data_IF_110424946893
#
_entry.id   IF_110424946893
#
_cell.length_a   1.000
_cell.length_b   1.000
_cell.length_c   1.000
_cell.angle_alpha   90.00
_cell.angle_beta   90.00
_cell.angle_gamma   90.00
#
_symmetry.space_group_name_H-M   'P 1'
#
loop_
_entity.id
_entity.type
_entity.pdbx_description
1 polymer ?
#
# COMPACT_ATOMS: atom_id res chain seq x y z
N UNK A 1 27.37 -17.06 -41.37
CA UNK A 1 25.94 -15.89 -41.13
C UNK A 1 24.59 -16.83 -40.27
N UNK A 2 24.81 -16.96 -38.73
CA UNK A 2 24.15 -17.42 -38.09
C UNK A 2 23.19 -16.16 -37.77
N UNK A 3 22.38 -15.64 -37.69
CA UNK A 3 21.16 -14.45 -37.38
C UNK A 3 20.72 -15.08 -36.20
N UNK A 4 21.05 -15.44 -35.07
CA UNK A 4 20.55 -15.60 -34.27
C UNK A 4 19.61 -14.65 -33.53
N UNK A 5 17.85 -14.75 -34.04
CA UNK A 5 16.78 -14.31 -33.64
C UNK A 5 16.68 -14.39 -32.44
N UNK A 6 17.67 -12.85 -31.47
CA UNK A 6 16.98 -13.14 -29.94
C UNK A 6 15.58 -12.29 -29.70
N UNK A 7 14.86 -14.12 -29.80
CA UNK A 7 13.85 -13.82 -29.44
C UNK A 7 13.84 -13.38 -27.49
N UNK A 8 13.28 -11.62 -27.64
CA UNK A 8 12.83 -11.11 -26.84
C UNK A 8 12.41 -11.77 -25.59
N UNK A 9 13.26 -12.14 -24.80
CA UNK A 9 12.99 -13.61 -23.18
C UNK A 9 11.46 -12.50 -22.91
N UNK A 10 10.31 -13.23 -22.60
CA UNK A 10 9.55 -12.29 -21.86
C UNK A 10 10.22 -12.34 -20.14
N UNK A 11 9.75 -11.08 -19.71
CA UNK A 11 9.51 -11.31 -18.14
C UNK A 11 9.10 -11.96 -17.17
N UNK A 12 9.25 -12.41 -16.53
CA UNK A 12 8.12 -13.31 -15.47
C UNK A 12 7.76 -12.54 -14.37
N UNK A 13 6.34 -12.34 -14.48
CA UNK A 13 6.34 -11.18 -13.03
C UNK A 13 5.39 -12.36 -12.27
N UNK A 14 5.80 -12.21 -11.13
CA UNK A 14 5.18 -12.92 -10.19
C UNK A 14 3.98 -12.24 -9.44
N UNK A 15 2.76 -11.90 -9.82
CA UNK A 15 1.28 -11.05 -9.17
C UNK A 15 1.15 -11.98 -8.25
N UNK A 16 1.90 -11.34 -7.24
CA UNK A 16 1.06 -11.70 -5.44
C UNK A 16 0.30 -11.28 -5.15
N UNK A 17 -0.48 -12.03 -4.44
CA UNK A 17 -2.33 -11.73 -4.35
C UNK A 17 -2.80 -12.43 -3.29
N UNK A 18 -3.81 -11.98 -2.81
CA UNK A 18 -4.24 -12.94 -1.44
C UNK A 18 -3.89 -12.08 0.54
N UNK A 19 -3.31 -13.43 0.85
CA UNK A 19 -3.13 -12.81 2.10
C UNK A 19 -3.92 -12.91 2.93
N UNK A 20 -3.49 -12.76 4.74
CA UNK A 20 -3.72 -13.00 5.93
C UNK A 20 -4.68 -11.52 6.41
N UNK A 21 -5.50 -11.21 5.38
CA UNK A 21 -5.87 -9.45 6.04
C UNK A 21 -7.32 -9.86 5.92
N UNK A 22 -8.00 -8.77 6.27
CA UNK A 22 -9.36 -7.99 5.91
C UNK A 22 -9.73 -7.75 4.09
N UNK A 23 -8.92 -7.34 3.50
CA UNK A 23 -8.67 -6.91 2.22
C UNK A 23 -8.45 -8.20 1.14
N UNK A 24 -8.40 -9.07 1.73
CA UNK A 24 -8.08 -10.66 0.76
C UNK A 24 -9.05 -10.87 -0.71
N UNK A 25 -10.02 -10.41 -0.56
CA UNK A 25 -11.04 -10.38 -1.70
C UNK A 25 -11.00 -9.52 -2.48
N UNK A 26 -10.58 -8.27 -1.93
CA UNK A 26 -10.10 -6.97 -2.96
C UNK A 26 -8.65 -7.40 -3.81
N UNK A 27 -7.93 -8.02 -2.55
CA UNK A 27 -6.37 -7.96 -3.34
C UNK A 27 -6.55 -9.33 -4.78
N UNK A 28 -7.77 -9.86 -4.68
CA UNK A 28 -7.95 -10.92 -6.23
C UNK A 28 -8.19 -10.63 -7.03
N UNK A 29 -9.31 -9.42 -7.34
CA UNK A 29 -9.80 -8.70 -7.99
C UNK A 29 -8.64 -7.39 -8.26
N UNK A 30 -7.74 -6.79 -7.86
CA UNK A 30 -6.67 -6.46 -8.12
C UNK A 30 -5.65 -6.89 -9.12
N UNK A 31 -5.35 -8.31 -8.79
CA UNK A 31 -4.94 -9.30 -9.03
C UNK A 31 -5.02 -9.88 -10.17
N UNK A 32 -6.20 -9.85 -10.67
CA UNK A 32 -7.29 -10.29 -11.83
C UNK A 32 -6.85 -9.15 -12.87
N UNK A 33 -7.33 -7.61 -12.44
CA UNK A 33 -7.03 -6.30 -12.94
C UNK A 33 -5.26 -6.32 -13.52
N UNK A 34 -4.49 -6.87 -13.06
CA UNK A 34 -3.42 -6.32 -13.04
C UNK A 34 -2.72 -7.41 -14.08
N UNK A 35 -2.71 -8.53 -13.89
CA UNK A 35 -2.92 -9.74 -15.17
C UNK A 35 -3.36 -9.60 -16.18
N UNK A 36 -4.98 -9.11 -16.40
CA UNK A 36 -5.03 -8.54 -17.66
C UNK A 36 -4.59 -7.65 -18.43
N UNK A 37 -4.31 -6.66 -17.31
CA UNK A 37 -3.05 -5.50 -17.97
C UNK A 37 -1.77 -5.73 -19.07
N UNK A 38 -0.98 -6.92 -18.25
CA UNK A 38 0.20 -7.13 -18.43
C UNK A 38 0.18 -7.29 -19.65
N UNK A 39 1.02 -6.91 -20.42
CA UNK A 39 1.11 -7.05 -22.53
C UNK A 39 1.84 -8.61 -22.59
N UNK A 40 1.52 -9.11 -23.05
CA UNK A 40 1.62 -10.84 -23.02
C UNK A 40 2.71 -10.94 -23.92
N UNK A 41 3.14 -9.89 -24.42
CA UNK A 41 4.62 -9.98 -26.10
C UNK A 41 5.94 -9.48 -24.94
N UNK A 42 5.60 -8.83 -23.74
CA UNK A 42 6.60 -8.65 -22.65
C UNK A 42 6.85 -9.00 -21.41
N UNK A 43 5.59 -9.43 -20.87
CA UNK A 43 5.68 -10.79 -19.94
C UNK A 43 4.66 -11.91 -20.49
N UNK A 44 5.47 -12.69 -18.97
CA UNK A 44 4.68 -13.69 -18.49
C UNK A 44 4.07 -13.72 -17.08
N UNK A 45 2.65 -13.41 -17.00
CA UNK A 45 1.91 -13.45 -15.45
C UNK A 45 2.33 -14.99 -15.07
N UNK A 46 2.47 -15.11 -13.75
CA UNK A 46 2.84 -16.12 -12.65
C UNK A 46 2.04 -15.56 -11.59
N UNK A 47 0.26 -15.97 -11.09
CA UNK A 47 -0.28 -15.90 -9.97
C UNK A 47 0.34 -16.66 -8.83
N UNK A 48 0.81 -15.84 -8.06
CA UNK A 48 0.97 -16.43 -6.77
C UNK A 48 0.12 -15.50 -5.87
N UNK A 49 -0.67 -17.22 -5.11
CA UNK A 49 -2.27 -17.17 -4.38
C UNK A 49 -1.26 -16.97 -2.99
N UNK A 50 -1.42 -16.06 -1.69
CA UNK A 50 -1.33 -16.36 -0.37
C UNK A 50 -2.93 -16.70 0.09
N UNK A 51 -3.07 -17.48 0.46
CA UNK A 51 -4.39 -18.40 1.29
C UNK A 51 -4.99 -17.07 3.10
N UNK A 52 -6.19 -17.45 3.18
CA UNK A 52 -6.35 -16.70 4.86
C UNK A 52 -5.62 -17.30 5.87
N UNK A 53 -4.73 -18.43 5.60
CA UNK A 53 -4.05 -19.24 6.18
C UNK A 53 -2.53 -19.18 6.54
N UNK A 54 -2.25 -18.17 5.06
CA UNK A 54 -1.06 -17.86 4.98
C UNK A 54 0.07 -18.82 3.92
N UNK A 55 -0.81 -19.71 3.91
CA UNK A 55 -0.45 -21.03 2.49
C UNK A 55 0.23 -19.84 1.24
N UNK A 56 1.38 -20.06 0.54
CA UNK A 56 1.64 -20.13 -0.71
C UNK A 56 1.60 -20.90 -1.56
N UNK A 57 0.64 -20.66 -2.82
CA UNK A 57 0.23 -21.46 -3.34
C UNK A 57 0.56 -20.63 -5.26
N UNK A 58 1.24 -21.52 -6.14
CA UNK A 58 1.12 -21.43 -7.83
C UNK A 58 0.05 -21.97 -8.34
N UNK A 59 -0.36 -21.46 -9.72
CA UNK A 59 -1.11 -22.30 -10.49
C UNK A 59 -0.42 -22.16 -11.89
N UNK A 60 -0.99 -22.93 -12.28
CA UNK A 60 -0.45 -23.31 -13.85
C UNK A 60 -1.29 -22.25 -14.91
N UNK A 61 -0.66 -21.62 -15.19
CA UNK A 61 -1.48 -20.83 -16.77
C UNK A 61 -2.08 -19.58 -15.66
N UNK A 62 -2.21 -18.41 -16.34
CA UNK A 62 -2.68 -16.75 -15.73
C UNK A 62 -3.48 -17.25 -16.57
N UNK A 63 -4.22 -17.96 -17.13
CA UNK A 63 -5.70 -18.01 -17.43
C UNK A 63 -6.88 -18.81 -16.25
N UNK A 64 -6.31 -19.42 -15.12
CA UNK A 64 -7.00 -19.95 -14.24
C UNK A 64 -7.50 -18.88 -13.73
N UNK A 65 -8.82 -19.24 -12.95
CA UNK A 65 -9.44 -18.30 -11.97
C UNK A 65 -8.71 -18.44 -10.91
N UNK A 66 -8.51 -16.97 -10.28
CA UNK A 66 -7.30 -16.92 -9.03
C UNK A 66 -7.46 -17.79 -7.85
N UNK A 67 -9.12 -17.93 -7.64
CA UNK A 67 -9.92 -18.39 -6.58
C UNK A 67 -8.98 -19.76 -6.35
N UNK A 68 -8.55 -20.75 -7.62
CA UNK A 68 -8.76 -21.84 -8.05
C UNK A 68 -6.86 -21.89 -7.59
N UNK A 69 -6.09 -21.14 -7.91
CA UNK A 69 -5.08 -21.29 -7.69
C UNK A 69 -5.06 -21.20 -6.15
N UNK A 70 -5.47 -20.43 -5.38
CA UNK A 70 -5.74 -20.35 -4.04
C UNK A 70 -6.20 -21.99 -3.22
N UNK A 71 -7.11 -22.86 -3.87
CA UNK A 71 -8.05 -24.05 -3.77
C UNK A 71 -6.95 -25.43 -3.97
N UNK A 72 -6.69 -24.97 -5.17
CA UNK A 72 -5.98 -26.20 -5.88
C UNK A 72 -4.35 -26.00 -6.30
N UNK A 73 -3.71 -24.58 -6.09
CA UNK A 73 -2.30 -24.65 -6.71
C UNK A 73 -1.14 -25.48 -5.83
N UNK A 74 -0.21 -25.41 -6.80
CA UNK A 74 1.23 -26.24 -5.87
C UNK A 74 1.55 -25.48 -4.94
N UNK A 75 1.31 -25.84 -3.67
CA UNK A 75 2.55 -25.61 -2.35
C UNK A 75 3.35 -25.02 -2.44
N UNK A 76 3.87 -23.93 -2.54
CA UNK A 76 5.32 -23.66 -2.61
C UNK A 76 5.60 -22.31 -1.41
N UNK A 77 7.16 -22.17 -1.34
CA UNK A 77 8.09 -21.10 -0.39
C UNK A 77 8.97 -20.35 -1.51
N UNK A 78 8.71 -19.07 -1.18
CA UNK A 78 10.18 -18.40 -1.90
C UNK A 78 11.55 -18.66 -0.78
N UNK A 79 11.99 -18.49 -1.25
CA UNK A 79 13.66 -18.58 -0.44
C UNK A 79 13.76 -17.32 -0.48
N UNK A 80 14.39 -16.94 0.69
CA UNK A 80 15.50 -15.66 1.21
C UNK A 80 17.32 -15.73 0.57
N UNK A 81 17.32 -16.59 -0.59
CA UNK A 81 18.46 -16.44 -1.05
C UNK A 81 18.63 -15.77 -2.16
N UNK A 82 19.35 -14.46 -2.63
CA UNK A 82 19.42 -13.75 -3.45
C UNK A 82 19.99 -14.60 -4.64
N UNK A 83 20.64 -15.37 -4.55
CA UNK A 83 21.59 -15.93 -5.57
C UNK A 83 20.40 -17.16 -6.41
N UNK A 84 19.49 -17.37 -5.46
CA UNK A 84 18.36 -18.46 -5.64
C UNK A 84 16.36 -17.38 -5.97
N UNK A 85 16.92 -16.58 -6.45
CA UNK A 85 15.48 -15.82 -6.57
C UNK A 85 14.31 -16.79 -7.35
N UNK A 86 13.60 -17.72 -6.60
CA UNK A 86 12.55 -19.15 -7.19
C UNK A 86 11.79 -19.10 -6.25
N UNK A 87 10.46 -19.95 -6.50
CA UNK A 87 9.46 -20.42 -5.72
C UNK A 87 9.99 -21.72 -5.74
N UNK A 88 10.37 -22.71 -4.85
CA UNK A 88 10.39 -23.63 -4.73
C UNK A 88 9.05 -24.31 -4.41
N UNK A 89 8.89 -25.77 -5.06
CA UNK A 89 7.65 -26.49 -4.71
C UNK A 89 8.26 -26.88 -3.51
N UNK A 90 7.23 -27.13 -2.16
CA UNK A 90 6.93 -27.65 -1.14
C UNK A 90 6.79 -29.65 -0.92
N UNK A 91 6.30 -29.85 -1.65
CA UNK A 91 6.11 -31.19 -1.77
C UNK A 91 7.30 -32.19 -2.81
N UNK A 92 8.08 -31.45 -3.32
CA UNK A 92 8.96 -32.15 -4.00
C UNK A 92 8.55 -32.62 -5.20
N UNK A 93 9.73 -32.40 -6.31
CA UNK A 93 9.31 -32.41 -7.81
C UNK A 93 9.30 -31.62 -8.42
N UNK A 94 10.25 -31.11 -9.21
CA UNK A 94 10.52 -29.76 -10.09
C UNK A 94 11.67 -28.70 -9.90
N UNK A 95 11.85 -28.43 -10.40
CA UNK A 95 12.82 -27.08 -10.53
C UNK A 95 12.04 -26.32 -9.84
N UNK A 96 12.76 -25.08 -8.75
CA UNK A 96 12.48 -23.71 -8.76
C UNK A 96 11.60 -23.01 -9.75
N UNK A 97 10.75 -21.95 -10.23
CA UNK A 97 10.46 -20.96 -10.78
C UNK A 97 10.96 -19.94 -10.71
N UNK A 98 11.79 -19.58 -11.30
CA UNK A 98 12.11 -18.68 -11.40
C UNK A 98 11.72 -16.93 -11.79
N UNK A 99 12.06 -16.33 -11.07
CA UNK A 99 10.98 -15.14 -11.49
C UNK A 99 11.77 -13.73 -11.55
N UNK A 100 11.27 -12.37 -12.47
CA UNK A 100 12.21 -11.61 -13.06
C UNK A 100 11.99 -9.96 -12.08
N UNK A 101 10.70 -10.38 -11.28
CA UNK A 101 9.99 -9.08 -10.87
C UNK A 101 8.79 -9.57 -10.20
N UNK A 102 8.15 -8.72 -8.81
CA UNK A 102 7.18 -9.54 -7.87
C UNK A 102 6.36 -7.87 -8.37
N UNK A 103 4.88 -7.79 -8.83
CA UNK A 103 4.25 -7.54 -8.61
C UNK A 103 3.22 -7.83 -7.63
N UNK A 104 3.22 -6.94 -6.28
CA UNK A 104 2.58 -7.00 -5.03
C UNK A 104 1.27 -6.92 -5.29
N UNK A 105 0.06 -7.01 -4.92
CA UNK A 105 -1.66 -6.52 -4.79
C UNK A 105 -2.07 -6.92 -3.78
N UNK A 106 -1.15 -7.11 -2.34
CA UNK A 106 -1.78 -7.13 -1.46
C UNK A 106 -2.08 -6.16 -0.87
N UNK A 107 -3.47 -6.09 0.17
CA UNK A 107 -4.11 -4.90 0.67
C UNK A 107 -3.71 -5.14 2.05
N UNK A 108 -3.87 -4.06 2.88
CA UNK A 108 -3.83 -4.06 4.48
C UNK A 108 -2.53 -4.68 4.62
N UNK A 109 -2.67 -5.83 6.09
CA UNK A 109 -1.44 -6.14 7.15
C UNK A 109 -0.83 -6.99 6.14
N UNK A 110 0.38 -7.68 6.34
CA UNK A 110 1.47 -8.14 5.47
C UNK A 110 1.56 -7.94 4.03
N UNK A 111 0.55 -6.95 3.57
CA UNK A 111 0.88 -6.75 2.34
C UNK A 111 1.61 -5.36 2.31
N UNK A 112 1.27 -4.32 2.70
CA UNK A 112 1.44 -2.85 2.96
C UNK A 112 2.34 -2.34 4.32
N UNK A 113 2.62 -3.36 5.12
CA UNK A 113 3.48 -3.13 6.40
C UNK A 113 4.88 -3.33 6.51
N UNK A 114 5.53 -3.36 5.17
CA UNK A 114 6.92 -4.07 5.21
C UNK A 114 7.50 -5.02 5.36
N UNK A 115 6.10 -6.26 5.71
CA UNK A 115 6.57 -7.71 5.84
C UNK A 115 6.95 -8.41 4.73
N UNK A 116 5.95 -8.33 3.81
CA UNK A 116 6.11 -9.02 2.51
C UNK A 116 7.39 -8.55 1.78
N UNK A 117 7.36 -6.61 1.78
CA UNK A 117 8.81 -6.50 1.04
C UNK A 117 10.18 -6.67 1.87
N UNK A 118 10.18 -6.85 2.60
CA UNK A 118 11.69 -7.42 3.73
C UNK A 118 11.53 -8.91 2.94
N UNK A 119 10.95 -10.20 2.50
CA UNK A 119 10.56 -10.80 2.16
C UNK A 119 11.42 -11.01 1.31
N UNK A 120 11.01 -10.12 -0.14
CA UNK A 120 11.26 -9.56 -1.12
C UNK A 120 12.51 -9.29 -1.51
N UNK A 121 13.05 -8.46 -0.54
CA UNK A 121 14.25 -7.50 -0.21
C UNK A 121 15.29 -8.58 -0.13
N UNK A 122 15.33 -9.78 1.16
CA UNK A 122 15.65 -10.96 1.39
C UNK A 122 16.29 -11.95 0.21
N UNK A 123 14.89 -11.86 -0.67
CA UNK A 123 15.07 -12.86 -1.91
C UNK A 123 15.88 -12.19 -3.26
N UNK A 124 16.14 -11.47 -2.71
CA UNK A 124 17.01 -10.14 -4.01
C UNK A 124 15.75 -10.12 -5.20
N UNK A 125 14.43 -9.70 -5.21
CA UNK A 125 13.66 -9.99 -5.99
C UNK A 125 13.19 -8.29 -6.24
N UNK A 126 13.35 -7.72 -7.82
CA UNK A 126 12.81 -6.45 -7.77
C UNK A 126 11.38 -6.35 -8.05
N UNK A 127 10.99 -5.59 -7.06
CA UNK A 127 9.19 -5.65 -6.66
C UNK A 127 8.58 -4.20 -6.97
N UNK A 128 7.11 -4.35 -7.57
CA UNK A 128 6.95 -3.09 -7.43
C UNK A 128 6.08 -2.54 -6.23
N UNK A 129 6.08 -1.25 -5.91
CA UNK A 129 5.82 -0.32 -4.92
C UNK A 129 6.85 0.48 -3.53
N UNK A 130 6.43 0.91 -2.40
CA UNK A 130 7.34 1.02 -1.67
C UNK A 130 8.20 0.11 -1.03
N UNK A 131 9.53 0.07 -0.96
CA UNK A 131 10.18 -0.72 0.12
C UNK A 131 9.30 -1.09 1.54
N UNK A 132 10.94 -1.32 2.46
CA UNK A 132 9.93 -1.83 3.94
C UNK A 132 10.02 -0.51 4.97
N UNK A 133 10.85 0.56 4.30
CA UNK A 133 10.76 1.53 5.28
C UNK A 133 9.74 2.25 4.96
N UNK A 134 9.25 2.78 3.96
CA UNK A 134 8.29 3.51 3.27
C UNK A 134 6.79 2.53 2.99
N UNK A 135 6.86 1.33 3.08
CA UNK A 135 5.36 0.56 3.19
C UNK A 135 5.24 0.34 4.56
N UNK A 136 6.20 0.00 5.91
CA UNK A 136 6.25 0.30 7.42
C UNK A 136 5.49 1.69 7.42
N UNK A 137 6.12 3.13 7.30
CA UNK A 137 5.76 4.26 7.85
C UNK A 137 4.49 4.33 7.29
N UNK A 138 4.20 4.63 5.98
CA UNK A 138 2.63 4.68 5.23
C UNK A 138 1.64 4.10 5.88
N UNK A 139 1.98 2.61 6.50
CA UNK A 139 0.98 2.28 7.02
C UNK A 139 0.22 2.36 8.63
N UNK A 140 1.77 3.02 9.27
CA UNK A 140 1.38 3.27 10.57
C UNK A 140 1.04 4.72 10.43
N UNK A 141 -0.28 5.23 10.63
CA UNK A 141 -0.86 6.45 10.77
C UNK A 141 -0.32 7.53 11.29
N UNK A 142 -0.21 6.84 12.67
CA UNK A 142 0.52 8.18 13.95
C UNK A 142 2.19 8.16 13.55
N UNK A 143 3.14 7.19 12.97
CA UNK A 143 4.12 7.73 11.97
C UNK A 143 4.46 8.24 11.20
N UNK A 144 3.45 8.49 9.97
CA UNK A 144 3.03 8.74 8.72
C UNK A 144 2.99 10.10 9.47
N UNK A 145 1.47 10.55 10.24
CA UNK A 145 1.49 11.48 10.74
C UNK A 145 2.92 12.52 11.46
N UNK A 146 3.23 12.21 11.92
CA UNK A 146 4.31 12.79 12.69
C UNK A 146 5.63 13.15 11.76
N UNK A 147 5.58 12.29 10.81
CA UNK A 147 6.79 12.42 9.90
C UNK A 147 6.45 13.91 8.82
N UNK A 148 5.41 13.93 8.42
CA UNK A 148 4.53 15.06 7.72
C UNK A 148 4.52 15.89 8.27
N UNK A 149 4.25 15.83 9.49
CA UNK A 149 3.69 17.37 10.35
C UNK A 149 5.48 17.73 10.51
N UNK A 150 6.69 17.41 10.37
CA UNK A 150 8.36 17.50 10.33
C UNK A 150 8.40 18.04 8.79
N UNK A 151 7.83 17.69 8.03
CA UNK A 151 7.76 18.11 6.58
C UNK A 151 6.70 19.52 6.33
N UNK A 152 6.32 19.93 7.50
CA UNK A 152 5.24 20.74 7.35
C UNK A 152 3.79 20.86 6.70
N UNK A 153 3.39 19.74 6.48
CA UNK A 153 2.29 18.76 5.48
C UNK A 153 1.13 18.75 6.95
N UNK A 154 0.06 19.88 6.63
CA UNK A 154 -0.87 20.02 7.60
C UNK A 154 -1.56 18.37 7.15
N UNK A 155 -1.86 17.74 8.85
CA UNK A 155 -2.53 16.67 9.08
C UNK A 155 -3.58 16.99 9.87
N UNK A 156 -4.64 15.56 9.52
CA UNK A 156 -5.63 15.51 10.44
C UNK A 156 -5.38 15.81 11.97
N UNK A 157 -5.67 16.53 13.20
CA UNK A 157 -5.32 16.37 14.23
C UNK A 157 -5.73 15.61 15.02
N UNK A 158 -5.12 15.17 15.54
CA UNK A 158 -4.82 13.20 16.29
C UNK A 158 -4.34 13.30 17.93
N UNK A 159 -5.42 12.29 18.72
CA UNK A 159 -4.12 12.00 19.49
C UNK A 159 -4.23 10.15 19.37
N UNK A 160 -2.89 9.52 20.09
CA UNK A 160 -2.35 8.35 20.04
C UNK A 160 -2.60 7.86 21.07
N UNK A 161 -3.18 6.56 21.51
CA UNK A 161 -4.12 6.11 22.56
C UNK A 161 -3.37 4.57 22.05
N UNK A 162 -2.33 4.13 23.19
CA UNK A 162 -1.55 2.76 22.98
C UNK A 162 -2.80 1.47 24.00
N UNK A 163 -3.08 0.63 23.24
CA UNK A 163 -3.69 -0.50 24.07
C UNK A 163 -3.65 -0.77 25.56
N UNK A 164 -2.18 -1.13 26.22
CA UNK A 164 -2.28 -1.21 26.69
C UNK A 164 -2.28 -0.01 28.07
N UNK A 165 -2.27 1.22 27.93
CA UNK A 165 -2.62 2.49 28.28
C UNK A 165 -3.98 2.61 28.36
N UNK A 166 -5.19 2.16 27.29
CA UNK A 166 -6.19 2.32 27.73
C UNK A 166 -7.39 0.96 28.55
N UNK A 167 -6.14 -0.38 28.57
CA UNK A 167 -6.74 -0.71 29.44
C UNK A 167 -6.00 -0.70 30.92
N UNK A 168 -5.47 -0.08 31.24
CA UNK A 168 -4.96 0.10 32.34
C UNK A 168 -5.79 1.50 32.96
N UNK A 169 -5.72 2.59 32.17
CA UNK A 169 -6.38 3.68 33.23
C UNK A 169 -7.33 4.53 31.80
N UNK A 170 -8.35 3.90 31.89
CA UNK A 170 -9.41 4.36 30.88
C UNK A 170 -10.05 5.56 31.27
N UNK A 171 -10.27 6.33 32.37
CA UNK A 171 -11.04 7.28 32.42
C UNK A 171 -10.01 8.42 32.39
N UNK A 172 -8.52 8.44 32.62
CA UNK A 172 -7.75 9.20 32.27
C UNK A 172 -7.81 9.47 30.95
N UNK A 173 -7.54 8.58 29.89
CA UNK A 173 -7.49 8.62 28.07
C UNK A 173 -8.77 9.26 27.85
N UNK A 174 -9.73 8.97 28.39
CA UNK A 174 -10.93 9.13 27.95
C UNK A 174 -11.27 10.96 28.32
N UNK A 175 -10.32 11.59 29.50
CA UNK A 175 -10.29 12.83 29.44
C UNK A 175 -9.38 13.58 28.49
N UNK A 176 -8.38 12.98 28.50
CA UNK A 176 -7.15 13.27 28.01
C UNK A 176 -7.68 13.73 25.66
N UNK A 177 -8.81 13.11 26.09
CA UNK A 177 -9.13 12.71 24.29
C UNK A 177 -10.23 13.91 24.44
N UNK A 178 -10.68 14.19 25.57
CA UNK A 178 -12.55 15.31 25.32
C UNK A 178 -11.19 16.19 25.82
N UNK A 179 -10.40 16.75 25.99
CA UNK A 179 -9.74 17.92 27.06
C UNK A 179 -9.10 18.23 25.34
N UNK A 180 -8.40 17.63 24.22
CA UNK A 180 -8.16 17.84 22.96
C UNK A 180 -9.38 18.29 22.02
N UNK A 181 -10.27 17.44 21.96
CA UNK A 181 -11.24 17.28 20.84
C UNK A 181 -12.71 17.67 21.66
N UNK A 182 -13.43 17.94 20.82
CA UNK A 182 -15.02 17.64 20.46
C UNK A 182 -15.60 17.21 19.91
N UNK A 183 -16.48 16.50 20.36
CA UNK A 183 -17.12 15.43 19.52
C UNK A 183 -17.89 16.12 18.44
N UNK A 184 -17.88 15.65 17.25
CA UNK A 184 -17.77 14.23 17.24
C UNK A 184 -16.24 13.78 16.61
N UNK A 185 -15.89 12.69 16.72
CA UNK A 185 -14.28 12.33 17.01
C UNK A 185 -14.40 10.88 15.74
N UNK A 186 -13.13 10.32 15.24
CA UNK A 186 -12.92 9.27 14.81
C UNK A 186 -11.94 8.79 15.63
N UNK A 187 -12.18 7.19 15.90
CA UNK A 187 -11.31 6.09 16.49
C UNK A 187 -11.01 5.09 15.74
N UNK A 188 -9.70 4.59 15.43
CA UNK A 188 -9.40 3.83 14.27
C UNK A 188 -7.99 3.01 14.89
N UNK A 189 -8.16 1.93 14.47
CA UNK A 189 -7.02 1.27 14.49
C UNK A 189 -5.34 2.20 13.81
N UNK A 190 -4.16 2.42 14.08
CA UNK A 190 -3.16 2.97 13.43
C UNK A 190 -3.44 1.95 12.23
N UNK A 191 -2.86 1.00 12.43
CA UNK A 191 -2.10 0.12 11.13
C UNK A 191 -3.38 -1.01 10.77
N UNK A 192 -4.25 -0.44 10.04
CA UNK A 192 -5.44 -1.17 9.25
C UNK A 192 -5.66 -0.32 7.75
N UNK A 193 -6.04 -0.98 6.86
CA UNK A 193 -7.09 -0.39 6.00
C UNK A 193 -8.58 -0.50 6.33
N UNK A 194 -8.83 -0.03 4.82
CA UNK A 194 -10.36 0.13 4.33
C UNK A 194 -11.66 0.37 5.47
N UNK A 195 -11.21 1.18 6.72
CA UNK A 195 -12.00 1.21 7.55
C UNK A 195 -12.56 0.55 8.78
N UNK A 196 -11.52 -0.80 8.82
CA UNK A 196 -11.93 -1.83 9.30
C UNK A 196 -11.43 -1.43 10.89
N UNK A 197 -12.57 -1.22 11.75
CA UNK A 197 -12.65 -1.20 13.86
C UNK A 197 -12.41 -0.07 13.13
N UNK A 198 -12.79 1.13 12.56
CA UNK A 198 -13.18 2.68 12.47
C UNK A 198 -14.35 2.76 13.04
N UNK A 199 -14.93 3.50 13.90
CA UNK A 199 -16.27 4.27 14.00
C UNK A 199 -15.74 5.45 15.07
N UNK A 200 -16.88 6.34 14.30
CA UNK A 200 -17.43 7.66 14.48
C UNK A 200 -18.11 8.01 15.40
N UNK A 201 -17.62 7.97 16.35
CA UNK A 201 -17.68 8.78 17.75
C UNK A 201 -18.76 10.18 17.87
N UNK A 202 -19.97 9.86 18.35
CA UNK A 202 -20.83 11.64 18.56
C UNK A 202 -21.23 11.98 20.18
N UNK A 203 -20.57 11.20 21.03
CA UNK A 203 -20.82 10.95 22.31
C UNK A 203 -19.71 10.80 23.20
N UNK A 204 -19.37 10.74 24.52
CA UNK A 204 -19.00 10.06 25.50
C UNK A 204 -19.09 8.85 25.58
N UNK A 205 -20.60 8.43 25.52
CA UNK A 205 -20.94 6.84 25.69
C UNK A 205 -20.45 6.07 24.29
N UNK A 206 -20.09 6.56 23.38
CA UNK A 206 -19.74 5.80 22.23
C UNK A 206 -18.32 5.74 22.54
N UNK A 207 -17.66 6.61 23.17
CA UNK A 207 -15.98 6.36 22.98
C UNK A 207 -15.39 4.91 23.52
N UNK A 208 -15.45 4.76 24.44
CA UNK A 208 -15.53 3.39 25.37
C UNK A 208 -15.72 2.09 24.58
N UNK A 209 -16.77 2.18 23.60
CA UNK A 209 -17.18 1.09 22.97
C UNK A 209 -16.06 1.04 21.71
N UNK A 210 -16.14 2.28 21.17
CA UNK A 210 -15.13 2.23 20.04
C UNK A 210 -13.45 2.22 19.82
N UNK A 211 -13.18 2.84 21.15
CA UNK A 211 -11.88 2.44 21.91
C UNK A 211 -11.52 0.75 21.91
N UNK A 212 -12.04 0.04 22.53
CA UNK A 212 -13.06 -1.78 22.53
C UNK A 212 -12.22 -2.30 21.27
N UNK A 213 -13.30 -1.72 20.43
CA UNK A 213 -13.46 -2.05 18.80
C UNK A 213 -11.74 -1.99 18.22
N UNK A 214 -11.10 -0.73 18.21
CA UNK A 214 -9.87 -0.26 17.54
C UNK A 214 -9.09 -1.24 18.20
N UNK A 215 -8.85 -1.44 19.51
CA UNK A 215 -7.88 -2.08 20.91
C UNK A 215 -8.08 -3.80 20.03
N UNK A 216 -9.32 -3.91 19.78
CA UNK A 216 -9.30 -5.64 19.09
C UNK A 216 -8.12 -5.47 17.72
N UNK A 217 -8.09 -4.69 17.11
CA UNK A 217 -7.32 -4.77 15.90
C UNK A 217 -5.99 -4.12 15.83
N UNK A 218 -5.99 -3.20 16.78
CA UNK A 218 -4.43 -2.82 16.93
C UNK A 218 -3.74 -2.23 18.01
N UNK A 219 -2.76 -2.41 18.11
CA UNK A 219 -1.96 -2.34 19.36
C UNK A 219 -1.67 -0.69 20.05
N UNK A 220 -2.07 -0.05 18.71
CA UNK A 220 -1.71 1.42 18.44
C UNK A 220 -3.12 1.67 17.99
N UNK A 221 -3.79 3.07 18.92
CA UNK A 221 -4.96 3.68 18.43
C UNK A 221 -5.02 5.40 18.39
N UNK A 222 -5.72 5.76 17.03
CA UNK A 222 -5.71 6.81 16.56
C UNK A 222 -7.33 7.43 16.81
N UNK A 223 -7.63 8.52 18.06
CA UNK A 223 -8.19 9.10 17.90
C UNK A 223 -8.31 10.88 17.28
N UNK A 224 -8.80 11.37 16.36
CA UNK A 224 -8.78 12.13 15.09
C UNK A 224 -10.23 12.94 15.31
N UNK A 225 -9.50 14.28 15.08
CA UNK A 225 -10.90 15.25 15.11
C UNK A 225 -11.68 14.31 13.42
N UNK A 226 -12.99 15.14 13.66
CA UNK A 226 -14.19 14.76 12.84
C UNK A 226 -13.88 15.95 11.90
N UNK A 227 -14.02 16.17 10.60
CA UNK A 227 -13.58 16.68 9.88
C UNK A 227 -14.94 17.14 8.51
N UNK A 228 -15.64 18.16 8.53
CA UNK A 228 -16.15 18.25 7.49
C UNK A 228 -15.77 18.97 5.93
N UNK A 229 -15.60 17.97 5.37
CA UNK A 229 -14.69 18.24 4.65
C UNK A 229 -15.04 17.72 2.88
N UNK A 230 -14.38 18.30 2.19
CA UNK A 230 -14.58 16.90 0.69
C UNK A 230 -13.14 16.07 0.73
N UNK A 231 -13.27 14.74 0.35
CA UNK A 231 -12.42 13.59 0.37
C UNK A 231 -11.38 13.93 -1.36
N UNK A 232 -10.44 14.45 -1.37
CA UNK A 232 -9.11 14.61 -2.59
C UNK A 232 -8.55 13.46 -2.51
N UNK A 233 -8.45 12.86 -3.80
CA UNK A 233 -7.30 11.56 -4.25
C UNK A 233 -6.61 11.88 -4.95
N UNK A 234 -5.52 11.77 -4.72
CA UNK A 234 -4.49 12.13 -5.88
C UNK A 234 -3.48 10.55 -5.82
N UNK A 235 -3.23 10.27 -7.23
CA UNK A 235 -1.87 8.97 -7.27
C UNK A 235 -0.92 9.89 -7.34
N UNK A 236 0.23 8.70 -6.99
CA UNK A 236 1.64 9.49 -6.95
C UNK A 236 2.37 8.40 -7.87
N UNK A 237 3.48 8.53 -8.92
CA UNK A 237 4.20 7.42 -9.75
C UNK A 237 5.72 7.85 -10.00
N UNK A 238 6.46 7.17 -9.26
CA UNK A 238 7.76 7.02 -10.02
C UNK A 238 8.82 6.98 -8.05
N UNK A 239 10.24 7.00 -8.60
CA UNK A 239 11.44 6.69 -7.32
C UNK A 239 11.91 8.10 -7.30
N UNK A 240 12.37 8.67 -7.70
CA UNK A 240 13.16 9.91 -7.62
C UNK A 240 12.92 11.33 -7.97
N UNK A 241 11.73 11.21 -9.22
CA UNK A 241 11.04 12.02 -9.82
C UNK A 241 9.66 11.89 -9.47
N UNK A 242 9.03 11.80 -8.55
CA UNK A 242 7.89 11.17 -8.33
C UNK A 242 6.92 12.26 -9.07
N UNK A 243 5.83 11.88 -9.73
CA UNK A 243 4.88 12.75 -10.78
C UNK A 243 3.88 12.66 -10.09
N UNK A 244 2.59 13.38 -9.49
CA UNK A 244 1.47 13.01 -9.15
C UNK A 244 0.21 13.79 -10.12
N UNK A 245 -0.84 12.84 -10.34
CA UNK A 245 -1.66 12.92 -11.41
C UNK A 245 -2.72 14.27 -11.05
N UNK A 246 -3.76 14.35 -11.96
CA UNK A 246 -5.13 14.87 -11.40
C UNK A 246 -5.37 14.72 -10.51
N UNK A 247 -6.06 15.91 -9.18
CA UNK A 247 -7.04 14.86 -8.45
C UNK A 247 -7.85 14.38 -8.82
N UNK A 248 -8.88 13.33 -8.02
CA UNK A 248 -9.92 13.04 -8.23
C UNK A 248 -10.54 13.40 -6.75
N UNK A 249 -11.75 13.39 -6.85
CA UNK A 249 -13.32 13.62 -5.53
C UNK A 249 -13.93 12.36 -4.77
N UNK A 250 -13.84 11.67 -4.19
CA UNK A 250 -15.04 10.99 -3.77
C UNK A 250 -16.30 11.50 -2.90
N UNK A 251 -17.34 11.38 -3.40
CA UNK A 251 -18.12 11.78 -3.00
C UNK A 251 -18.99 10.42 -2.44
N UNK A 252 -19.39 10.25 -1.43
CA UNK A 252 -20.01 9.27 -0.52
C UNK A 252 -20.97 9.32 -0.28
N UNK A 253 -21.87 8.43 -0.54
CA UNK A 253 -23.58 8.49 -0.42
C UNK A 253 -24.32 8.77 1.25
N UNK A 254 -23.35 8.15 2.04
CA UNK A 254 -23.57 8.15 3.25
C UNK A 254 -22.16 9.08 4.64
N UNK A 255 -22.78 9.33 6.00
CA UNK A 255 -22.27 10.21 6.16
C UNK A 255 -20.47 9.65 6.59
N UNK A 256 -20.30 8.63 6.28
CA UNK A 256 -18.90 7.76 6.29
C UNK A 256 -18.43 6.92 5.22
N UNK A 257 -17.46 6.79 4.50
CA UNK A 257 -16.62 5.77 3.68
C UNK A 257 -16.28 4.93 4.49
N UNK A 258 -17.26 3.96 4.53
CA UNK A 258 -17.05 2.40 5.25
C UNK A 258 -16.53 1.64 4.27
N UNK A 259 -16.26 0.12 4.84
CA UNK A 259 -15.62 -0.44 4.27
C UNK A 259 -17.19 -1.46 3.14
N UNK A 260 -18.36 -1.39 3.36
CA UNK A 260 -19.66 -1.59 2.63
C UNK A 260 -19.86 -0.33 1.73
N UNK A 261 -19.45 0.75 2.06
CA UNK A 261 -19.77 1.62 1.07
C UNK A 261 -18.68 2.34 0.07
N UNK A 262 -17.08 1.12 0.18
CA UNK A 262 -16.28 0.95 -0.74
C UNK A 262 -16.35 0.38 -1.86
N UNK A 263 -16.95 -0.80 -1.93
CA UNK A 263 -16.78 -2.46 -2.26
C UNK A 263 -18.26 -2.89 -2.40
N UNK A 264 -18.83 -2.65 -2.02
CA UNK A 264 -20.52 -3.24 -1.95
C UNK A 264 -21.81 -3.06 -2.17
N UNK A 265 -22.04 -0.96 -2.20
CA UNK A 265 -22.59 -0.78 -2.11
C UNK A 265 -22.44 0.36 -3.94
N UNK A 266 -24.01 0.78 -4.67
CA UNK A 266 -23.79 1.19 -5.35
C UNK A 266 -24.05 2.86 -4.96
N UNK A 267 -23.52 3.68 -5.29
CA UNK A 267 -23.81 4.89 -4.84
C UNK A 267 -22.85 6.16 -4.55
N UNK A 268 -21.27 5.48 -3.94
CA UNK A 268 -20.55 6.46 -4.34
C UNK A 268 -20.22 7.13 -5.51
N UNK A 269 -19.99 8.49 -5.79
CA UNK A 269 -19.57 9.32 -6.69
C UNK A 269 -18.24 9.70 -6.91
N UNK A 270 -17.30 9.02 -7.82
CA UNK A 270 -16.14 9.68 -8.43
C UNK A 270 -15.96 10.66 -9.48
N UNK A 271 -15.72 11.85 -9.06
CA UNK A 271 -15.52 13.21 -9.95
C UNK A 271 -14.57 13.08 -10.05
N UNK A 272 -13.84 12.72 -11.45
CA UNK A 272 -12.36 12.97 -12.17
C UNK A 272 -12.67 13.56 -13.36
N UNK A 273 -12.23 14.96 -13.10
CA UNK A 273 -11.07 15.57 -12.21
C UNK A 273 -11.87 16.18 -11.46
N UNK A 274 -11.46 16.41 -10.29
CA UNK A 274 -12.22 17.00 -8.76
C UNK A 274 -12.05 18.21 -9.34
N UNK A 275 -13.36 18.82 -9.29
CA UNK A 275 -13.80 20.54 -9.46
C UNK A 275 -13.06 21.21 -8.73
N UNK A 276 -12.14 21.66 -8.84
CA UNK A 276 -10.83 22.44 -8.04
C UNK A 276 -10.19 23.85 -9.16
N UNK A 277 -10.05 24.47 -8.15
CA UNK A 277 -9.69 26.16 -8.77
C UNK A 277 -7.98 25.97 -9.06
N UNK A 278 -7.65 25.72 -10.62
CA UNK A 278 -6.00 25.24 -10.93
C UNK A 278 -4.94 25.62 -9.93
N UNK A 279 -5.04 26.65 -8.58
CA UNK A 279 -3.89 26.92 -7.93
C UNK A 279 -4.03 25.84 -6.78
N UNK A 280 -5.31 25.59 -6.46
CA UNK A 280 -5.75 24.17 -5.44
C UNK A 280 -4.93 23.11 -6.14
N UNK A 281 -5.48 22.76 -7.09
CA UNK A 281 -4.67 21.09 -8.00
C UNK A 281 -3.46 21.44 -7.67
N UNK A 282 -2.39 22.20 -8.43
CA UNK A 282 -0.54 22.49 -8.69
C UNK A 282 -0.62 22.56 -6.64
N UNK A 283 -1.37 23.23 -5.74
CA UNK A 283 -0.75 22.93 -4.68
C UNK A 283 -1.29 21.16 -3.86
N UNK A 284 -2.11 21.12 -4.41
CA UNK A 284 -2.42 18.98 -3.84
C UNK A 284 -1.53 18.45 -4.84
N UNK A 285 -0.82 18.78 -6.18
CA UNK A 285 -0.17 17.75 -6.55
C UNK A 285 0.98 17.98 -5.63
N UNK A 286 1.65 19.04 -5.75
CA UNK A 286 2.64 19.52 -4.21
C UNK A 286 2.98 18.92 -3.02
N UNK A 287 1.92 18.71 -2.78
CA UNK A 287 1.86 18.44 -1.54
C UNK A 287 1.95 16.91 -1.13
N UNK A 288 1.21 15.83 -2.50
CA UNK A 288 1.11 14.81 -2.76
C UNK A 288 2.54 14.19 -3.18
N UNK A 289 3.40 14.90 -3.68
CA UNK A 289 5.20 14.33 -4.12
C UNK A 289 5.92 14.36 -3.31
N UNK A 290 5.24 16.06 -2.27
CA UNK A 290 6.23 16.22 -1.15
C UNK A 290 6.07 15.03 0.09
N UNK A 291 4.80 14.78 0.47
CA UNK A 291 4.00 13.40 1.55
C UNK A 291 4.88 12.08 0.93
N UNK A 292 4.84 12.28 -0.31
CA UNK A 292 5.69 10.66 -1.07
C UNK A 292 6.93 10.79 -0.82
N UNK A 293 8.03 11.76 -0.86
CA UNK A 293 9.06 11.96 -0.55
C UNK A 293 9.24 11.61 0.99
N UNK A 294 8.48 12.45 2.01
CA UNK A 294 9.02 12.42 3.17
C UNK A 294 9.06 11.11 3.95
N UNK A 295 7.80 10.44 3.34
CA UNK A 295 7.41 8.98 3.63
C UNK A 295 8.58 7.83 3.06
N UNK A 296 9.41 8.38 2.52
CA UNK A 296 10.72 7.53 1.79
C UNK A 296 9.74 6.22 0.90
N UNK A 297 8.67 7.01 0.07
CA UNK A 297 8.16 5.85 -0.78
C UNK A 297 8.80 6.31 -2.22
N UNK A 298 8.11 4.58 -2.64
CA UNK A 298 8.81 4.34 -4.07
C UNK A 298 7.79 3.80 -4.90
N UNK A 299 7.99 3.48 -5.95
CA UNK A 299 6.88 3.23 -6.96
C UNK A 299 5.60 4.08 -7.57
N UNK A 300 4.59 3.45 -6.35
CA UNK A 300 3.31 3.83 -6.21
C UNK A 300 2.67 4.12 -4.94
N UNK A 301 1.72 5.39 -5.15
CA UNK A 301 1.27 5.39 -3.75
C UNK A 301 -0.03 6.19 -4.33
N UNK A 302 -1.20 5.83 -3.41
CA UNK A 302 -2.50 6.98 -3.32
C UNK A 302 -2.08 7.92 -2.18
N UNK A 303 -2.32 9.24 -2.27
CA UNK A 303 -2.51 10.03 -1.16
C UNK A 303 -3.83 10.89 -1.17
N UNK A 304 -4.40 10.64 -0.08
CA UNK A 304 -5.59 11.00 0.46
C UNK A 304 -6.15 12.18 0.99
N UNK A 305 -6.81 13.31 0.95
CA UNK A 305 -6.50 14.85 1.36
C UNK A 305 -7.91 14.70 1.84
N UNK A 306 -8.27 15.67 2.74
CA UNK A 306 -9.61 16.38 3.13
C UNK A 306 -9.27 18.07 3.16
N UNK A 307 -10.48 18.53 2.06
CA UNK A 307 -10.35 20.14 2.12
C UNK A 307 -11.92 20.29 2.68
N UNK A 308 -11.18 21.28 2.99
CA UNK A 308 -12.76 22.09 4.33
C UNK A 308 -13.63 22.36 3.31
N UNK A 309 -15.40 22.31 3.69
CA UNK A 309 -15.88 23.00 3.16
C UNK A 309 -16.26 24.57 3.99
N UNK A 310 -15.14 25.31 3.36
CA UNK A 310 -15.10 26.59 3.76
C UNK A 310 -14.77 27.35 2.40
N UNK A 311 -15.07 28.90 2.27
CA UNK A 311 -14.61 29.57 1.46
C UNK A 311 -13.11 29.65 1.11
N UNK A 312 -12.54 28.87 2.17
CA UNK A 312 -11.02 29.58 1.94
C UNK A 312 -10.18 28.11 2.65
N UNK A 313 -10.95 27.01 2.57
CA UNK A 313 -10.82 25.70 3.05
C UNK A 313 -9.45 25.40 3.42
N UNK A 314 -9.21 24.82 4.66
CA UNK A 314 -7.75 24.43 4.89
C UNK A 314 -7.47 23.01 3.85
N UNK A 315 -6.73 22.39 3.69
CA UNK A 315 -6.24 21.41 2.92
C UNK A 315 -5.13 20.79 3.96
N UNK A 316 -5.48 19.06 4.76
CA UNK A 316 -5.19 18.52 5.36
C UNK A 316 -4.85 17.11 4.45
N UNK A 317 -3.70 16.29 4.87
CA UNK A 317 -3.38 15.29 4.40
C UNK A 317 -4.38 14.31 5.76
N UNK A 318 -4.59 12.67 5.18
CA UNK A 318 -5.88 12.17 5.72
C UNK A 318 -4.88 11.14 5.94
N UNK A 319 -4.12 10.31 5.03
CA UNK A 319 -3.49 9.27 4.69
C UNK A 319 -2.87 8.96 3.48
N UNK A 320 -1.82 8.05 3.60
CA UNK A 320 -1.21 7.67 2.61
C UNK A 320 -1.49 5.75 2.33
N UNK A 321 -1.51 5.55 0.97
CA UNK A 321 -2.08 4.18 0.58
C UNK A 321 -0.84 3.94 -0.22
N UNK A 322 0.06 3.17 0.08
CA UNK A 322 1.42 2.35 -0.84
C UNK A 322 0.92 1.33 -1.24
N UNK A 323 -0.13 0.41 -1.50
CA UNK A 323 -0.16 -0.44 -2.47
C UNK A 323 -1.95 0.23 -2.66
N UNK A 324 -2.05 0.96 -3.60
CA UNK A 324 -3.76 1.53 -3.41
C UNK A 324 -3.92 0.56 -4.42
N UNK A 325 -5.52 -0.09 -4.40
CA UNK A 325 -6.69 -0.69 -5.37
C UNK A 325 -6.36 -0.33 -6.59
N UNK A 326 -6.25 -2.20 -7.38
CA UNK A 326 -6.16 -1.80 -8.96
C UNK A 326 -7.61 -2.57 -9.49
N UNK A 327 -8.45 -2.54 -9.29
CA UNK A 327 -9.88 -2.86 -10.02
C UNK A 327 -10.30 -1.81 -10.86
N UNK A 328 -10.93 -2.20 -11.85
CA UNK A 328 -12.06 -1.08 -12.36
C UNK A 328 -12.19 -0.08 -12.23
N UNK A 329 -12.53 0.14 -11.04
CA UNK A 329 -13.29 0.96 -9.72
C UNK A 329 -12.16 2.13 -9.11
N UNK A 330 -11.03 1.50 -9.21
CA UNK A 330 -10.49 1.71 -8.18
C UNK A 330 -9.49 3.27 -8.57
N UNK A 331 -9.41 4.12 -7.69
CA UNK A 331 -9.05 5.64 -8.22
C UNK A 331 -7.38 5.64 -8.47
N UNK A 332 -6.70 4.95 -8.28
CA UNK A 332 -5.41 5.20 -8.64
C UNK A 332 -5.54 4.89 -9.93
N UNK A 333 -5.80 3.91 -10.47
CA UNK A 333 -5.35 3.91 -12.03
C UNK A 333 -6.14 4.43 -12.86
N UNK A 334 -7.85 5.32 -12.35
CA UNK A 334 -8.50 5.93 -13.08
C UNK A 334 -8.07 7.52 -12.93
N UNK A 335 -7.21 7.81 -11.86
CA UNK A 335 -6.71 9.19 -11.87
C UNK A 335 -5.49 8.97 -13.03
N UNK A 336 -4.75 8.27 -13.09
CA UNK A 336 -3.34 8.01 -14.16
C UNK A 336 -4.11 8.17 -15.57
N UNK A 337 -5.65 7.26 -15.67
CA UNK A 337 -5.87 7.40 -17.15
C UNK A 337 -6.16 8.63 -17.26
N UNK A 338 -7.01 8.69 -16.64
CA UNK A 338 -7.61 10.91 -16.45
C UNK A 338 -6.45 11.79 -16.99
N UNK A 339 -5.32 11.52 -16.45
CA UNK A 339 -4.00 12.42 -16.73
C UNK A 339 -3.19 11.90 -17.82
N UNK A 340 -3.27 11.10 -18.81
CA UNK A 340 -3.34 10.27 -19.85
C UNK A 340 -2.03 9.02 -19.94
N UNK A 341 -1.75 8.52 -19.20
CA UNK A 341 -1.09 7.40 -18.73
C UNK A 341 -2.33 6.16 -18.94
N UNK A 342 -2.32 5.30 -19.97
CA UNK A 342 -3.31 3.99 -19.77
C UNK A 342 -3.03 3.26 -18.91
N UNK A 343 -4.16 2.47 -18.82
CA UNK A 343 -3.77 1.11 -17.48
C UNK A 343 -2.53 0.18 -17.62
N UNK A 344 -2.67 0.08 -19.42
CA UNK A 344 -1.53 -1.11 -19.60
C UNK A 344 -0.08 -0.48 -19.40
N UNK A 345 0.25 0.73 -19.83
CA UNK A 345 1.24 1.50 -20.08
C UNK A 345 2.15 1.77 -17.95
N UNK A 346 0.54 2.60 -17.31
CA UNK A 346 0.55 2.47 -16.10
C UNK A 346 1.40 1.11 -15.28
N UNK A 347 0.87 -0.21 -15.57
CA UNK A 347 1.48 -1.59 -15.22
C UNK A 347 3.33 -1.80 -15.95
N UNK A 348 2.92 -1.11 -16.97
CA UNK A 348 4.42 -1.42 -17.49
C UNK A 348 5.72 -0.34 -17.11
N UNK A 349 5.34 1.31 -16.89
CA UNK A 349 5.94 1.73 -16.05
C UNK A 349 6.26 1.47 -14.35
N UNK A 350 5.22 0.91 -13.80
CA UNK A 350 5.53 0.10 -12.53
C UNK A 350 6.33 -1.18 -12.10
N UNK A 351 6.67 -1.91 -13.31
CA UNK A 351 7.65 -2.62 -13.59
C UNK A 351 8.91 -2.68 -14.04
N UNK A 352 8.86 -1.46 -14.97
CA UNK A 352 10.09 -0.71 -15.31
C UNK A 352 10.51 0.58 -13.78
N UNK A 353 9.93 0.64 -12.67
CA UNK A 353 10.48 1.94 -11.82
C UNK A 353 10.64 0.69 -10.76
N UNK A 354 10.23 -0.66 -10.79
CA UNK A 354 10.57 -1.68 -9.82
C UNK A 354 12.40 -1.95 -9.86
N UNK A 355 12.26 -2.22 -11.20
CA UNK A 355 13.23 -2.73 -11.67
C UNK A 355 14.62 -1.31 -11.46
N UNK A 356 14.41 -0.03 -12.08
CA UNK A 356 15.36 0.77 -11.71
C UNK A 356 15.47 0.77 -10.24
N UNK A 357 14.59 1.02 -9.60
CA UNK A 357 14.66 0.80 -7.51
C UNK A 357 15.58 -0.54 -7.55
N UNK A 358 15.83 -1.74 -8.23
CA UNK A 358 16.35 -2.95 -7.68
C UNK A 358 17.92 -2.72 -8.27
N UNK A 359 18.13 -1.54 -9.28
CA UNK A 359 19.42 -1.24 -10.08
C UNK A 359 20.01 -0.54 -9.30
N UNK A 360 19.30 0.50 -8.46
CA UNK A 360 19.55 1.71 -7.73
C UNK A 360 20.60 0.96 -6.22
N UNK A 361 19.50 0.25 -5.62
CA UNK A 361 20.03 -0.92 -4.40
C UNK A 361 21.17 -1.46 -4.68
N UNK A 362 20.94 -2.21 -5.65
CA UNK A 362 22.31 -3.21 -6.28
C UNK A 362 23.94 -2.19 -6.00
N UNK A 363 23.81 -1.07 -6.47
CA UNK A 363 24.58 -0.48 -6.28
C UNK A 363 25.56 -0.16 -4.80
N UNK A 364 24.74 -0.38 -3.70
CA UNK A 364 24.97 -0.30 -2.39
C UNK A 364 26.25 -1.46 -1.90
N UNK A 365 27.44 -1.00 -1.09
CA UNK A 365 28.34 -2.32 -1.14
C UNK A 365 27.77 -2.77 0.42
N UNK A 366 27.65 -3.89 0.59
CA UNK A 366 27.33 -4.51 2.00
C UNK A 366 28.72 -5.17 2.68
N UNK A 367 29.67 -5.65 1.89
CA UNK A 367 30.83 -5.73 2.09
C UNK A 367 32.05 -5.03 2.61
N UNK A 368 33.00 -5.02 3.94
CA UNK A 368 34.29 -4.35 3.50
C UNK A 368 35.16 -5.21 3.40
N UNK A 369 36.20 -4.55 2.52
CA UNK A 369 37.44 -5.12 2.48
C UNK A 369 38.35 -5.30 3.70
N UNK A 370 38.17 -6.39 4.15
CA UNK A 370 39.52 -6.05 5.68
C UNK A 370 40.69 -6.03 5.23
N UNK A 371 42.21 -5.11 5.89
CA UNK A 371 42.88 -4.93 5.97
C UNK A 371 43.58 -6.09 6.14
N UNK A 372 44.76 -6.58 4.94
CA UNK A 372 45.52 -8.24 5.08
C UNK A 372 46.07 -7.98 6.89
N UNK A 373 45.46 -8.91 7.46
CA UNK A 373 46.12 -9.59 8.81
C UNK A 373 44.73 -9.06 9.61
N UNK A 374 43.68 -8.28 9.47
CA UNK A 374 42.44 -8.12 10.16
C UNK A 374 41.60 -8.96 10.80
N UNK A 375 41.66 -9.70 9.74
CA UNK A 375 40.95 -11.51 9.57
C UNK A 375 41.52 -12.21 10.99
N UNK A 376 42.45 -12.27 11.01
CA UNK A 376 43.05 -12.82 12.83
C UNK A 376 42.73 -12.32 14.23
N UNK A 377 42.58 -10.75 14.13
CA UNK A 377 41.69 -10.09 15.10
C UNK A 377 40.40 -10.46 15.41
N UNK A 378 39.66 -10.95 14.60
CA UNK A 378 38.20 -11.13 14.95
C UNK A 378 37.97 -12.66 15.77
N UNK A 379 39.09 -13.45 15.39
CA UNK A 379 38.98 -14.67 15.90
C UNK A 379 38.89 -15.00 17.61
N UNK A 380 39.76 -14.28 18.39
CA UNK A 380 40.16 -13.84 19.77
C UNK A 380 39.05 -14.00 20.44
#
# INVERSE_FOLDING_TARGET
MNSSTNQNKRLRIGVLFGGRSGEHEVSLASAASVIRGLDPNKYEAVPIGITKEGHWRIGAGAQKMLPEVLRGGQAVMMTADPTDASLVPLNGGGAGQRLDVIFPVMHGTFGEDGTIQGLLDLSGLPFVGAGVLGSAIGMDKDVAKRLLQVAKILVVPWITVHRHDWEKNPKQIQRAIESEFKYPVFVKPATLGSSVGMTKVHSRAELTPALNLAAEFAMKILVEKAMVAREIEVSVLGNNDPKASIPGEIVPHREFYDYTAKYLEDGTQLLIPAKLKTAQVKMIQSLAVAAFRALELSGMARVDFFLEKRAAGKLFLNEVNTIPGFTSISMYPKLWEASGIPFRQLIDRLIELALEQHAEKARTKYEIELPEGAAGALQG
#
